data_IF_291683481317
#
_entry.id   IF_291683481317
#
_cell.length_a   1.000
_cell.length_b   1.000
_cell.length_c   1.000
_cell.angle_alpha   90.00
_cell.angle_beta   90.00
_cell.angle_gamma   90.00
#
_symmetry.space_group_name_H-M   'P 1'
#
loop_
_entity.id
_entity.type
_entity.pdbx_description
1 polymer ?
#
# COMPACT_ATOMS: atom_id res chain seq x y z
N UNK A 1 26.86 -10.90 57.42
CA UNK A 1 27.88 -10.02 55.84
C UNK A 1 27.39 -10.81 55.19
N UNK A 2 26.58 -11.11 54.13
CA UNK A 2 26.76 -9.61 53.70
C UNK A 2 24.99 -9.20 52.87
N UNK A 3 25.35 -7.86 52.76
CA UNK A 3 23.95 -7.11 52.19
C UNK A 3 24.19 -6.65 50.81
N UNK A 4 22.77 -6.63 50.10
CA UNK A 4 22.39 -6.52 48.62
C UNK A 4 22.12 -7.10 47.53
N UNK A 5 21.57 -6.34 46.17
CA UNK A 5 20.29 -5.61 46.29
C UNK A 5 19.61 -6.11 45.28
N UNK A 6 18.33 -6.15 44.66
CA UNK A 6 18.10 -6.32 43.23
C UNK A 6 17.36 -5.09 43.44
N UNK A 7 18.22 -4.39 42.48
CA UNK A 7 17.21 -3.07 41.70
C UNK A 7 16.00 -2.86 40.67
N UNK A 8 14.90 -3.44 41.44
CA UNK A 8 13.51 -2.99 39.91
C UNK A 8 13.61 -1.75 39.51
N UNK A 9 13.67 -1.55 38.24
CA UNK A 9 13.76 0.01 38.07
C UNK A 9 12.56 -0.13 37.17
N UNK A 10 11.12 0.52 37.59
CA UNK A 10 9.91 0.48 37.43
C UNK A 10 9.72 1.73 36.58
N UNK A 11 10.27 1.77 34.99
CA UNK A 11 9.77 2.48 34.24
C UNK A 11 7.94 2.60 33.89
N UNK A 12 7.37 3.95 34.54
CA UNK A 12 6.11 4.03 34.16
C UNK A 12 5.90 5.08 32.69
N UNK A 13 5.94 4.23 31.43
CA UNK A 13 5.48 4.82 30.33
C UNK A 13 4.06 5.75 30.59
N UNK A 14 3.93 6.65 30.92
CA UNK A 14 2.54 7.71 30.52
C UNK A 14 2.41 7.98 29.37
N UNK A 15 1.94 7.40 28.19
CA UNK A 15 1.74 7.12 27.08
C UNK A 15 0.18 8.21 27.20
N UNK A 16 0.63 9.79 26.85
CA UNK A 16 -0.18 10.56 26.91
C UNK A 16 -1.80 10.40 25.97
N UNK A 17 -2.75 10.29 25.91
CA UNK A 17 -4.21 9.99 24.90
C UNK A 17 -3.66 11.50 24.61
N UNK A 18 -3.20 12.25 23.24
CA UNK A 18 -4.29 13.29 22.56
C UNK A 18 -4.57 12.64 21.05
N UNK A 19 -6.06 12.57 21.47
CA UNK A 19 -6.66 12.52 20.30
C UNK A 19 -6.74 13.15 19.72
N UNK A 20 -5.77 13.23 18.37
CA UNK A 20 -6.07 13.57 16.86
C UNK A 20 -7.45 13.58 16.32
N UNK A 21 -8.28 13.99 16.38
CA UNK A 21 -9.50 13.83 16.09
C UNK A 21 -9.48 13.79 14.37
N UNK A 22 -9.10 12.80 14.00
CA UNK A 22 -9.59 12.24 12.64
C UNK A 22 -10.73 12.79 12.12
N UNK A 23 -11.05 13.60 11.65
CA UNK A 23 -12.55 14.12 10.74
C UNK A 23 -13.16 12.70 10.50
N UNK A 24 -14.09 12.40 11.22
CA UNK A 24 -15.02 10.61 10.82
C UNK A 24 -15.47 11.57 9.22
N UNK A 25 -14.20 11.18 8.43
CA UNK A 25 -14.94 11.01 7.04
C UNK A 25 -15.64 9.70 7.03
N UNK A 26 -17.41 9.68 7.02
CA UNK A 26 -18.18 8.88 6.77
C UNK A 26 -17.91 7.41 6.53
N UNK A 27 -17.56 6.36 7.34
CA UNK A 27 -16.69 5.34 7.50
C UNK A 27 -18.03 4.42 6.20
N UNK A 28 -18.58 4.87 5.52
CA UNK A 28 -19.84 3.72 4.95
C UNK A 28 -19.97 4.07 3.84
N UNK A 29 -18.69 5.23 2.91
CA UNK A 29 -18.63 5.28 1.23
C UNK A 29 -17.32 5.00 1.40
N UNK A 30 -16.08 4.22 1.89
CA UNK A 30 -14.82 3.72 1.80
C UNK A 30 -14.62 2.45 0.39
N UNK A 31 -14.71 3.12 -0.78
CA UNK A 31 -14.01 2.45 -1.79
C UNK A 31 -12.78 1.74 -1.48
N UNK A 32 -12.74 0.50 -0.89
CA UNK A 32 -11.53 -0.50 -0.63
C UNK A 32 -10.56 0.08 -1.07
N UNK A 33 -9.72 0.36 -0.28
CA UNK A 33 -8.39 0.95 -0.23
C UNK A 33 -7.43 0.50 0.09
N UNK A 34 -6.49 -0.56 -0.61
CA UNK A 34 -5.62 -1.37 -0.76
C UNK A 34 -3.93 -0.94 -0.44
N UNK A 35 -3.18 -1.10 0.15
CA UNK A 35 -1.82 -0.96 0.29
C UNK A 35 -1.34 -2.26 -0.36
N UNK A 36 -0.34 -2.01 -1.31
CA UNK A 36 0.41 -3.00 -2.10
C UNK A 36 1.67 -2.78 -1.82
N UNK A 37 2.13 -4.14 -1.20
CA UNK A 37 3.97 -3.88 -0.98
C UNK A 37 4.75 -4.25 -2.26
N UNK A 38 6.25 -3.63 -2.52
CA UNK A 38 6.97 -4.30 -3.59
C UNK A 38 7.54 -5.11 -3.62
N UNK A 39 6.97 -6.12 -4.52
CA UNK A 39 7.44 -7.65 -5.13
C UNK A 39 8.21 -7.41 -6.33
N UNK A 40 9.25 -6.40 -6.88
CA UNK A 40 10.32 -6.96 -7.63
C UNK A 40 11.18 -7.45 -6.82
N UNK A 41 12.45 -7.25 -7.99
CA UNK A 41 13.87 -7.58 -7.79
C UNK A 41 14.46 -6.23 -6.96
N UNK A 42 14.08 -5.16 -7.05
CA UNK A 42 14.73 -3.77 -6.56
C UNK A 42 14.53 -3.91 -4.89
N UNK A 43 15.41 -4.06 -4.21
CA UNK A 43 15.32 -4.02 -2.59
C UNK A 43 14.87 -2.07 -2.01
N UNK A 44 15.22 -1.53 -2.89
CA UNK A 44 15.43 -0.16 -2.52
C UNK A 44 14.08 0.64 -2.33
N UNK A 45 13.28 -0.18 -3.06
CA UNK A 45 11.90 -0.13 -3.31
C UNK A 45 11.20 -0.90 -2.05
N UNK A 46 11.61 -1.45 -1.22
CA UNK A 46 10.80 -2.53 -0.29
C UNK A 46 9.62 -1.89 0.60
N UNK A 47 10.33 -0.58 0.94
CA UNK A 47 9.60 -0.09 2.08
C UNK A 47 8.69 1.07 1.12
N UNK A 48 8.54 0.89 -0.41
CA UNK A 48 7.35 1.55 -1.36
C UNK A 48 5.93 1.43 -0.89
N UNK A 49 5.26 2.20 -0.60
CA UNK A 49 3.75 1.29 -0.92
C UNK A 49 2.63 2.10 -1.88
N UNK A 50 2.16 1.53 -2.33
CA UNK A 50 1.41 1.63 -3.67
C UNK A 50 0.16 1.57 -3.15
N UNK A 51 -0.74 3.08 -3.46
CA UNK A 51 -2.33 3.07 -2.95
C UNK A 51 -3.24 2.62 -4.19
N UNK A 52 -3.95 1.80 -3.70
CA UNK A 52 -4.79 0.93 -4.60
C UNK A 52 -6.32 1.14 -3.91
N UNK A 53 -7.55 1.91 -4.47
CA UNK A 53 -8.50 1.73 -4.93
C UNK A 53 -9.53 1.30 -5.69
N UNK A 54 -10.24 -0.25 -5.10
CA UNK A 54 -10.97 -0.62 -6.01
C UNK A 54 -11.98 0.21 -6.67
N UNK A 55 -12.15 0.27 -7.91
CA UNK A 55 -13.30 1.27 -8.62
C UNK A 55 -14.27 0.57 -9.27
N UNK A 56 -15.66 1.02 -9.36
CA UNK A 56 -16.57 0.49 -10.39
C UNK A 56 -16.54 1.29 -11.03
N UNK A 57 -16.19 0.93 -12.43
CA UNK A 57 -15.86 1.19 -13.90
C UNK A 57 -17.08 0.45 -14.82
N UNK A 58 -17.93 1.57 -15.10
CA UNK A 58 -18.75 0.99 -15.97
C UNK A 58 -19.80 -0.39 -15.26
N UNK A 59 -20.08 -1.22 -15.38
CA UNK A 59 -20.04 -2.94 -14.99
C UNK A 59 -18.93 -4.05 -14.73
N UNK A 60 -17.57 -3.13 -14.94
CA UNK A 60 -16.71 -3.62 -14.47
C UNK A 60 -15.94 -2.90 -12.96
N UNK A 61 -15.18 -4.28 -11.95
CA UNK A 61 -14.44 -3.81 -11.03
C UNK A 61 -13.03 -3.25 -11.45
N UNK A 62 -12.79 -2.15 -11.40
CA UNK A 62 -11.13 -1.47 -11.34
C UNK A 62 -10.50 -1.17 -10.78
N UNK A 63 -9.15 -0.95 -10.28
CA UNK A 63 -8.04 -0.64 -9.68
C UNK A 63 -8.29 0.94 -10.13
N UNK A 64 -7.88 1.90 -9.02
CA UNK A 64 -7.87 3.34 -9.04
C UNK A 64 -6.05 3.48 -8.05
N UNK A 65 -4.98 3.79 -9.07
CA UNK A 65 -3.96 3.58 -8.23
C UNK A 65 -2.96 4.98 -8.62
N UNK A 66 -2.37 4.98 -6.97
CA UNK A 66 -1.67 6.41 -6.89
C UNK A 66 -0.37 6.34 -7.38
N UNK A 67 0.49 6.87 -8.04
CA UNK A 67 1.73 6.47 -8.14
C UNK A 67 2.24 6.82 -6.81
N UNK A 68 3.33 5.92 -6.61
CA UNK A 68 4.32 5.73 -5.35
C UNK A 68 5.53 6.69 -5.30
N UNK A 69 5.56 7.52 -6.15
CA UNK A 69 6.83 7.98 -6.52
C UNK A 69 6.10 9.80 -6.94
N UNK A 70 5.23 10.32 -7.26
CA UNK A 70 4.92 11.43 -7.16
C UNK A 70 3.48 11.86 -7.08
N UNK A 71 2.60 10.92 -6.04
CA UNK A 71 1.21 10.66 -5.42
C UNK A 71 0.23 11.27 -7.17
N UNK A 72 0.84 11.53 -8.31
CA UNK A 72 -0.48 11.52 -9.23
C UNK A 72 -1.29 10.22 -9.96
N UNK A 73 -2.36 10.42 -10.13
CA UNK A 73 -2.77 9.35 -10.36
C UNK A 73 -2.66 8.36 -11.60
N UNK A 74 -2.69 7.12 -11.41
CA UNK A 74 -1.88 6.32 -12.71
C UNK A 74 -3.04 5.50 -13.96
N UNK A 75 -2.53 6.04 -15.16
CA UNK A 75 -4.00 5.40 -15.86
C UNK A 75 -3.55 3.98 -16.51
N UNK A 76 -3.97 3.19 -16.40
CA UNK A 76 -4.53 1.69 -16.89
C UNK A 76 -3.80 1.64 -18.26
N UNK A 77 -2.30 1.01 -18.31
CA UNK A 77 -1.82 1.03 -19.75
C UNK A 77 -1.79 -0.75 -20.74
N UNK A 78 -2.62 -0.83 -21.77
CA UNK A 78 -2.89 -1.94 -22.28
C UNK A 78 -2.02 -2.94 -22.48
N UNK A 79 -2.11 -4.03 -22.48
CA UNK A 79 -0.73 -4.87 -22.54
C UNK A 79 -0.97 -5.24 -24.18
N UNK A 80 -0.08 -4.78 -24.71
CA UNK A 80 0.58 -4.63 -26.09
C UNK A 80 1.02 -6.07 -26.85
N UNK A 81 0.52 -6.36 -27.64
CA UNK A 81 0.92 -8.29 -28.35
C UNK A 81 1.50 -9.20 -28.20
N UNK A 82 2.23 -9.19 -26.88
CA UNK A 82 3.29 -10.00 -26.32
C UNK A 82 2.23 -10.77 -25.03
N UNK A 83 1.90 -12.22 -24.89
CA UNK A 83 1.27 -12.92 -23.94
C UNK A 83 1.51 -12.51 -22.57
N UNK A 84 0.02 -11.58 -21.74
CA UNK A 84 0.38 -11.28 -20.77
C UNK A 84 0.47 -12.50 -19.44
N UNK A 85 1.22 -12.25 -19.12
CA UNK A 85 0.68 -12.86 -17.17
C UNK A 85 -0.57 -12.56 -17.39
N UNK A 86 -1.63 -13.47 -17.49
CA UNK A 86 -2.95 -13.69 -17.53
C UNK A 86 -3.59 -12.32 -16.40
N UNK A 87 -3.10 -11.59 -15.66
CA UNK A 87 -3.82 -11.21 -14.52
C UNK A 87 -2.72 -10.09 -14.04
N UNK A 88 -1.41 -9.73 -14.80
CA UNK A 88 -1.22 -8.73 -14.55
C UNK A 88 -1.66 -6.94 -14.68
N UNK A 89 -1.60 -6.47 -13.98
CA UNK A 89 -2.36 -5.06 -14.55
C UNK A 89 -1.10 -3.74 -14.70
N UNK A 90 -0.90 -2.81 -15.79
CA UNK A 90 -0.22 -2.42 -16.17
C UNK A 90 -0.57 -0.99 -15.45
N UNK A 91 -0.17 0.33 -15.05
CA UNK A 91 -0.50 1.67 -14.83
C UNK A 91 0.69 2.70 -15.63
N UNK A 92 0.48 3.98 -15.94
CA UNK A 92 1.62 4.60 -16.22
C UNK A 92 0.94 5.95 -15.70
N UNK A 93 2.12 6.50 -15.00
CA UNK A 93 1.36 8.55 -14.86
C UNK A 93 1.74 9.33 -15.45
N UNK A 94 1.19 10.66 -15.52
CA UNK A 94 1.89 11.45 -16.47
C UNK A 94 3.17 11.55 -16.74
N UNK A 95 4.36 11.48 -15.32
CA UNK A 95 5.48 11.69 -15.53
C UNK A 95 6.04 10.36 -15.74
N UNK A 96 5.79 9.70 -16.30
CA UNK A 96 6.47 8.14 -17.00
C UNK A 96 6.57 7.21 -16.33
N UNK A 97 5.86 7.10 -14.82
CA UNK A 97 6.32 5.99 -13.43
C UNK A 97 5.85 5.13 -14.47
N UNK A 98 5.65 3.84 -14.03
CA UNK A 98 5.12 2.70 -14.49
C UNK A 98 4.89 1.35 -13.19
N UNK A 99 4.18 1.08 -12.88
CA UNK A 99 3.98 0.42 -11.75
C UNK A 99 2.51 -1.09 -12.59
N UNK A 100 3.36 -2.61 -12.27
CA UNK A 100 2.33 -3.41 -12.48
C UNK A 100 1.90 -4.11 -10.71
N UNK A 101 0.74 -3.83 -11.07
CA UNK A 101 -0.28 -4.87 -9.93
C UNK A 101 -0.23 -6.29 -10.45
N UNK A 102 0.48 -7.36 -10.15
CA UNK A 102 0.81 -8.77 -9.85
C UNK A 102 0.34 -9.58 -9.02
N UNK A 103 -1.23 -9.79 -8.90
CA UNK A 103 -1.93 -11.00 -8.04
C UNK A 103 -0.77 -11.89 -7.47
N UNK A 104 -0.89 -11.94 -6.73
CA UNK A 104 -0.31 -13.22 -5.92
C UNK A 104 -0.60 -14.35 -6.08
N UNK A 105 0.61 -15.52 -6.25
CA UNK A 105 0.09 -17.00 -6.02
C UNK A 105 0.03 -17.17 -4.46
N UNK A 106 -0.16 -17.20 -4.25
CA UNK A 106 -1.03 -16.84 -2.35
C UNK A 106 -1.94 -16.35 -2.09
N UNK A 107 -2.35 -15.05 -2.87
CA UNK A 107 -3.58 -14.59 -2.63
C UNK A 107 -2.96 -12.93 -1.93
N UNK A 108 -1.50 -13.02 -1.70
CA UNK A 108 -0.83 -11.32 -1.36
C UNK A 108 -1.00 -11.07 -2.93
N UNK A 109 -1.48 -9.98 -3.35
CA UNK A 109 -1.10 -8.49 -4.12
C UNK A 109 -0.81 -7.74 -3.93
N UNK A 110 0.83 -7.32 -5.10
CA UNK A 110 1.55 -6.97 -5.01
C UNK A 110 1.95 -5.96 -6.21
N UNK A 111 3.33 -4.88 -6.08
CA UNK A 111 3.58 -4.38 -7.21
C UNK A 111 5.14 -4.02 -7.27
N UNK A 112 5.19 -3.96 -8.37
CA UNK A 112 6.47 -4.36 -9.30
C UNK A 112 6.95 -2.67 -10.07
#
# INVERSE_FOLDING_TARGET
MTKWSASCVATSITATREGRRVTAKNLLSTATQYVFRYVGDFPALSETLAHVKVVRIRNRAGFDVECPFCSQAMEEASLSGKRPEARERRFKCTDGHRVSLIPGKTGVEGWR
#
